data_IF_507837760271
#
_entry.id   IF_507837760271
#
_cell.length_a   1.000
_cell.length_b   1.000
_cell.length_c   1.000
_cell.angle_alpha   90.00
_cell.angle_beta   90.00
_cell.angle_gamma   90.00
#
_symmetry.space_group_name_H-M   'P 1'
#
loop_
_entity.id
_entity.type
_entity.pdbx_description
1 polymer ?
#
# COMPACT_ATOMS: atom_id res chain seq x y z
N UNK A 1 -8.62 15.89 -4.38
CA UNK A 1 -7.61 15.80 -2.93
C UNK A 1 -6.70 14.77 -3.65
N UNK A 2 -5.46 14.97 -3.13
CA UNK A 2 -4.07 14.43 -2.17
C UNK A 2 -4.51 13.17 -1.74
N UNK A 3 -4.77 11.83 -1.81
CA UNK A 3 -4.63 11.09 -0.78
C UNK A 3 -3.59 11.32 0.70
N UNK A 4 -4.05 11.40 1.95
CA UNK A 4 -3.47 11.70 2.97
C UNK A 4 -2.75 10.18 3.65
N UNK A 5 -1.68 10.24 4.22
CA UNK A 5 -0.87 9.03 4.78
C UNK A 5 -1.56 8.78 5.88
N UNK A 6 -2.22 7.04 5.85
CA UNK A 6 -3.16 6.55 6.82
C UNK A 6 -2.20 6.07 7.66
N UNK A 7 -2.82 5.60 9.00
CA UNK A 7 -2.06 4.98 9.98
C UNK A 7 -1.53 3.82 9.54
N UNK A 8 -0.84 3.01 9.85
CA UNK A 8 0.07 1.57 9.44
C UNK A 8 0.32 1.86 8.10
N UNK A 9 0.84 2.91 7.64
CA UNK A 9 1.55 3.33 6.13
C UNK A 9 2.89 3.21 6.45
N UNK A 10 3.78 2.22 5.63
CA UNK A 10 5.44 2.28 5.96
C UNK A 10 5.83 3.53 6.01
N UNK A 11 6.67 3.99 6.47
CA UNK A 11 7.50 5.65 6.74
C UNK A 11 7.94 5.71 5.26
N UNK A 12 8.91 4.84 4.95
CA UNK A 12 9.43 4.78 3.06
C UNK A 12 8.50 4.65 2.23
N UNK A 13 7.35 4.20 2.27
CA UNK A 13 6.62 4.05 1.19
C UNK A 13 5.64 5.76 1.78
N UNK A 14 5.74 6.26 2.71
CA UNK A 14 5.11 7.46 2.89
C UNK A 14 6.07 8.93 2.18
N UNK A 15 7.48 8.53 2.31
CA UNK A 15 8.02 9.51 1.72
C UNK A 15 8.10 9.65 0.52
N UNK A 16 7.72 8.36 -0.53
CA UNK A 16 8.23 8.61 -1.26
C UNK A 16 6.67 8.65 -2.37
N UNK A 17 5.54 8.59 -1.68
CA UNK A 17 4.61 8.91 -2.12
C UNK A 17 4.28 10.20 -1.27
N UNK A 18 4.80 11.06 -0.99
CA UNK A 18 4.73 12.32 -0.65
C UNK A 18 5.73 13.21 -2.04
N UNK A 19 7.08 12.25 -2.64
CA UNK A 19 7.42 13.04 -2.95
C UNK A 19 7.25 12.78 -4.78
N UNK A 20 6.27 11.85 -5.07
CA UNK A 20 5.61 11.32 -6.42
C UNK A 20 4.46 12.61 -6.31
N UNK A 21 3.40 12.77 -5.04
CA UNK A 21 2.63 13.95 -5.24
C UNK A 21 2.90 15.42 -5.27
N UNK A 22 4.84 15.61 -5.17
CA UNK A 22 5.06 17.06 -4.83
C UNK A 22 4.50 18.04 -5.92
N UNK A 23 3.54 18.54 -5.13
CA UNK A 23 3.53 20.22 -6.20
C UNK A 23 3.78 20.64 -7.31
N UNK A 24 5.14 20.96 -7.22
CA UNK A 24 6.12 20.81 -8.00
C UNK A 24 6.87 19.98 -8.61
N UNK A 25 6.65 19.54 -10.08
CA UNK A 25 6.99 18.52 -10.86
C UNK A 25 8.55 18.19 -10.85
N UNK A 26 9.45 19.30 -10.81
CA UNK A 26 10.90 19.25 -10.71
C UNK A 26 11.11 18.25 -9.82
N UNK A 27 10.62 18.45 -8.11
CA UNK A 27 10.66 17.43 -6.67
C UNK A 27 10.36 16.08 -7.22
N UNK A 28 9.58 15.68 -8.62
CA UNK A 28 9.15 14.27 -8.59
C UNK A 28 9.90 13.21 -8.85
N UNK A 29 10.28 12.10 -8.29
CA UNK A 29 11.22 10.89 -8.56
C UNK A 29 10.97 10.88 -10.01
N UNK A 30 12.11 10.90 -10.77
CA UNK A 30 12.09 10.09 -11.94
C UNK A 30 12.02 8.79 -12.32
N UNK A 31 11.39 8.24 -13.27
CA UNK A 31 11.60 6.61 -13.61
C UNK A 31 12.18 5.85 -13.36
N UNK A 32 13.42 6.32 -13.25
CA UNK A 32 14.87 5.16 -12.92
C UNK A 32 14.98 5.15 -11.42
N UNK A 33 14.70 6.51 -11.22
CA UNK A 33 14.99 6.63 -9.24
C UNK A 33 13.79 5.43 -8.81
N UNK A 34 12.84 6.08 -9.17
CA UNK A 34 11.12 4.58 -8.85
C UNK A 34 12.15 3.25 -8.99
N UNK A 35 12.21 3.22 -9.87
CA UNK A 35 13.20 1.92 -10.60
C UNK A 35 13.89 1.24 -9.73
N UNK A 36 14.90 2.06 -9.20
CA UNK A 36 16.19 1.85 -8.42
C UNK A 36 15.26 2.11 -6.93
N UNK A 37 14.41 2.41 -6.65
CA UNK A 37 14.06 2.07 -5.12
C UNK A 37 12.79 1.44 -4.81
N UNK A 38 11.96 1.18 -6.18
CA UNK A 38 11.33 -0.12 -5.70
C UNK A 38 12.39 -1.91 -5.97
N UNK A 39 13.13 -1.88 -6.67
CA UNK A 39 14.14 -2.73 -7.15
C UNK A 39 14.53 -3.51 -5.77
N UNK A 40 15.40 -2.16 -5.02
CA UNK A 40 15.80 -2.42 -3.60
C UNK A 40 15.12 -3.46 -2.22
N UNK A 41 13.49 -2.84 -2.34
CA UNK A 41 12.52 -3.28 -1.76
C UNK A 41 12.65 -4.65 -2.14
N UNK A 42 11.85 -5.21 -3.23
CA UNK A 42 12.00 -6.38 -3.78
C UNK A 42 13.15 -7.40 -3.40
N UNK A 43 14.33 -6.63 -3.30
CA UNK A 43 15.60 -7.58 -2.85
C UNK A 43 15.43 -8.09 -1.46
N UNK A 44 14.82 -7.48 -0.69
CA UNK A 44 14.89 -7.67 0.54
C UNK A 44 13.63 -8.87 0.90
N UNK A 45 12.96 -9.37 0.00
CA UNK A 45 12.37 -9.94 -0.30
C UNK A 45 13.06 -11.57 -0.48
N UNK A 46 13.96 -11.32 -1.21
CA UNK A 46 15.06 -12.47 -2.15
C UNK A 46 15.71 -12.93 -0.94
N UNK A 47 16.27 -11.86 -0.19
CA UNK A 47 17.22 -12.31 1.03
C UNK A 47 16.61 -11.98 2.43
N UNK A 48 16.29 -13.14 3.00
CA UNK A 48 15.47 -13.14 4.95
C UNK A 48 16.43 -12.87 5.53
N UNK A 49 17.71 -13.04 5.35
CA UNK A 49 19.04 -12.68 6.21
C UNK A 49 19.45 -11.17 6.09
N UNK A 50 18.82 -10.44 5.46
CA UNK A 50 18.85 -8.86 4.89
C UNK A 50 17.73 -8.14 6.35
N UNK A 51 18.24 -8.27 7.18
CA UNK A 51 17.28 -7.72 8.19
C UNK A 51 17.81 -6.27 8.29
N UNK A 52 16.87 -5.11 7.43
CA UNK A 52 17.37 -3.96 6.94
C UNK A 52 16.63 -3.20 7.81
N UNK A 53 16.80 -1.93 8.20
CA UNK A 53 15.81 -0.82 8.35
C UNK A 53 14.29 -0.66 7.68
N UNK A 54 14.40 -0.92 6.15
CA UNK A 54 13.41 -1.32 5.49
C UNK A 54 12.50 -1.98 5.78
N UNK A 55 13.25 -3.49 5.87
CA UNK A 55 11.91 -4.19 6.26
C UNK A 55 11.36 -4.20 7.90
N UNK A 56 12.26 -3.90 8.55
CA UNK A 56 11.24 -3.23 10.13
C UNK A 56 10.20 -2.48 9.57
N UNK A 57 10.46 -1.52 8.60
CA UNK A 57 9.42 -0.49 8.25
C UNK A 57 7.71 -1.40 7.76
N UNK A 58 8.21 -1.92 7.11
CA UNK A 58 7.36 -2.69 6.07
C UNK A 58 6.80 -3.89 7.33
N UNK A 59 7.46 -4.59 8.14
CA UNK A 59 6.92 -5.17 8.89
C UNK A 59 5.85 -4.98 10.41
N UNK A 60 6.75 -3.21 11.09
CA UNK A 60 6.00 -2.48 11.63
C UNK A 60 4.38 -1.93 11.57
N UNK A 61 4.21 -1.66 9.83
CA UNK A 61 3.46 -1.22 9.51
C UNK A 61 2.47 -2.39 9.27
N UNK A 62 2.74 -3.39 8.91
CA UNK A 62 2.11 -4.84 8.71
C UNK A 62 1.13 -4.70 10.08
N UNK A 63 2.11 -5.17 10.99
CA UNK A 63 1.79 -5.61 12.93
C UNK A 63 0.37 -4.35 12.71
N UNK A 64 1.11 -3.13 12.71
CA UNK A 64 -0.12 -2.31 13.21
C UNK A 64 -1.28 -2.58 12.26
N UNK A 65 -1.59 -2.55 11.19
CA UNK A 65 -2.40 -3.16 9.98
C UNK A 65 -3.49 -4.17 11.10
N UNK A 66 -2.76 -5.52 10.93
CA UNK A 66 -3.20 -6.35 11.22
C UNK A 66 -3.90 -6.32 13.04
N UNK A 67 -3.11 -5.62 14.20
CA UNK A 67 -4.02 -5.11 15.10
C UNK A 67 -5.23 -3.68 15.04
N UNK A 68 -4.88 -2.94 14.05
CA UNK A 68 -6.68 -1.66 13.73
C UNK A 68 -7.31 -3.64 13.25
N UNK A 69 -6.83 -4.33 11.94
CA UNK A 69 -8.15 -5.33 11.54
C UNK A 69 -8.72 -5.99 12.47
N UNK A 70 -8.28 -6.88 13.12
CA UNK A 70 -8.94 -7.34 14.59
C UNK A 70 -9.48 -6.59 15.23
N UNK A 71 -8.99 -4.82 15.58
CA UNK A 71 -10.07 -3.61 16.16
C UNK A 71 -11.22 -3.28 15.32
N UNK A 72 -11.21 -3.48 14.47
CA UNK A 72 -12.13 -3.33 13.65
C UNK A 72 -13.10 -4.44 13.53
N UNK A 73 -13.79 -4.98 14.60
CA UNK A 73 -14.95 -5.69 14.30
C UNK A 73 -15.18 -5.38 12.98
N UNK A 74 -15.00 -6.54 12.13
CA UNK A 74 -15.78 -6.67 11.04
C UNK A 74 -17.57 -6.31 11.23
N UNK A 75 -17.86 -4.76 11.23
CA UNK A 75 -19.17 -4.24 11.18
C UNK A 75 -19.63 -4.88 9.85
N UNK A 76 -19.85 -6.42 10.10
CA UNK A 76 -20.95 -7.20 9.41
C UNK A 76 -21.79 -6.71 8.50
N UNK A 77 -21.34 -6.27 7.38
CA UNK A 77 -21.35 -5.48 6.16
C UNK A 77 -22.99 -5.72 6.62
N UNK A 78 -23.83 -4.60 6.69
CA UNK A 78 -25.18 -4.21 6.98
C UNK A 78 -25.55 -4.26 5.34
N UNK A 79 -25.30 -5.79 4.93
CA UNK A 79 -25.71 -5.82 3.17
C UNK A 79 -27.28 -6.07 3.32
N UNK A 80 -27.65 -4.81 2.60
CA UNK A 80 -29.39 -4.21 2.63
C UNK A 80 -29.87 -5.17 2.07
N UNK A 81 -31.03 -5.04 2.76
CA UNK A 81 -32.08 -6.93 2.67
C UNK A 81 -31.82 -7.04 0.91
N UNK A 82 -32.28 -5.93 0.57
CA UNK A 82 -32.38 -5.81 -1.17
C UNK A 82 -31.23 -6.11 -2.27
N UNK A 83 -30.00 -6.11 -1.46
CA UNK A 83 -28.26 -6.69 -2.49
C UNK A 83 -28.62 -8.09 -3.07
N UNK A 84 -28.66 -7.80 -4.75
CA UNK A 84 -28.87 -8.70 -5.45
C UNK A 84 -27.68 -8.90 -6.32
N UNK A 85 -26.73 -9.46 -6.84
CA UNK A 85 -25.53 -9.56 -7.50
C UNK A 85 -25.98 -10.11 -9.07
N UNK A 86 -26.27 -9.83 -10.24
CA UNK A 86 -26.01 -10.77 -11.03
C UNK A 86 -24.43 -10.13 -12.24
N UNK A 87 -23.74 -11.81 -12.30
CA UNK A 87 -22.60 -11.37 -13.56
C UNK A 87 -22.88 -11.32 -14.72
N UNK A 88 -22.31 -10.42 -15.64
CA UNK A 88 -22.70 -10.11 -16.65
C UNK A 88 -22.08 -11.41 -17.59
N UNK A 89 -22.71 -12.03 -18.55
CA UNK A 89 -21.96 -12.66 -19.79
C UNK A 89 -20.41 -12.07 -20.25
N UNK A 90 -19.67 -12.63 -20.23
CA UNK A 90 -18.60 -11.52 -20.80
C UNK A 90 -19.31 -12.19 -22.53
N UNK A 91 -19.32 -11.35 -23.28
CA UNK A 91 -19.39 -11.11 -24.71
C UNK A 91 -18.36 -11.85 -25.16
N UNK A 92 -18.68 -12.83 -26.43
CA UNK A 92 -17.70 -13.50 -26.48
C UNK A 92 -17.40 -12.45 -28.56
N UNK A 93 -16.14 -11.87 -28.72
CA UNK A 93 -15.72 -11.51 -29.61
C UNK A 93 -15.50 -12.59 -31.12
#
# INVERSE_FOLDING_TARGET
LKPGVVSGTPPVFSSLMLQCLDANPSNRPTASQLDECLGNWVAICDDPDLVSDLSNQFDAAEETNFSNLKNSKFNTFASHEKAFYFSRPLLDC
#
